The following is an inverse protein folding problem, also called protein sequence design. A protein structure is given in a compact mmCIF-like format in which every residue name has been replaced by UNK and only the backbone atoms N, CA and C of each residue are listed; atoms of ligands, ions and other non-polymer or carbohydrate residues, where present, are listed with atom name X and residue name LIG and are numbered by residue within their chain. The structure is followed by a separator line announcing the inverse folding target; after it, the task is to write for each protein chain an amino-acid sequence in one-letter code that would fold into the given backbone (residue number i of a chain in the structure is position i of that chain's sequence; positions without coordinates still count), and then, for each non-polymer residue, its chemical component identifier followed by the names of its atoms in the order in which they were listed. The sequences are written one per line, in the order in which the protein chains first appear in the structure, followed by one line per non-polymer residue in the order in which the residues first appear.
data_IF_159786767299
#
_entry.id   IF_159786767299
#
_cell.length_a   1.000
_cell.length_b   1.000
_cell.length_c   1.000
_cell.angle_alpha   90.00
_cell.angle_beta   90.00
_cell.angle_gamma   90.00
#
_symmetry.space_group_name_H-M   'P 1'
#
loop_
_entity.id
_entity.type
_entity.pdbx_description
1 polymer ?
2 non-polymer ?
3 non-polymer ?
4 non-polymer ?
5 water ?
#
# COMPACT_ATOMS: atom_id res chain seq x y z
N UNK A 6 2.22 -9.13 -24.25
CA UNK A 6 3.54 -9.53 -24.82
C UNK A 6 4.60 -8.51 -24.40
N UNK A 7 5.72 -9.00 -23.90
CA UNK A 7 6.77 -8.17 -23.32
C UNK A 7 8.02 -8.24 -24.21
N UNK A 8 8.44 -7.12 -24.78
CA UNK A 8 9.66 -7.12 -25.60
C UNK A 8 10.91 -7.32 -24.72
N UNK A 9 12.05 -7.52 -25.38
CA UNK A 9 13.31 -7.76 -24.70
C UNK A 9 13.83 -6.50 -23.96
N UNK A 10 14.48 -6.71 -22.83
CA UNK A 10 15.23 -5.64 -22.19
C UNK A 10 16.48 -5.29 -23.03
N UNK A 11 16.89 -4.01 -23.05
CA UNK A 11 18.15 -3.66 -23.71
C UNK A 11 19.35 -4.08 -22.88
N UNK A 12 20.53 -4.08 -23.49
CA UNK A 12 21.78 -4.31 -22.77
C UNK A 12 21.87 -3.33 -21.61
N UNK A 13 22.26 -3.81 -20.44
CA UNK A 13 22.50 -2.97 -19.25
C UNK A 13 23.71 -3.50 -18.50
N UNK A 14 24.48 -2.60 -17.91
CA UNK A 14 25.63 -3.02 -17.11
C UNK A 14 25.33 -2.71 -15.66
N UNK A 15 25.33 -3.75 -14.83
CA UNK A 15 25.09 -3.58 -13.39
C UNK A 15 25.85 -4.66 -12.66
N UNK A 16 26.01 -4.54 -11.33
CA UNK A 16 26.76 -5.57 -10.62
C UNK A 16 26.11 -6.97 -10.69
N UNK A 17 26.94 -8.02 -10.77
CA UNK A 17 26.44 -9.40 -10.82
C UNK A 17 25.78 -9.77 -9.50
N UNK A 18 24.56 -10.35 -9.51
CA UNK A 18 24.03 -10.90 -8.25
C UNK A 18 24.97 -11.96 -7.68
N UNK A 19 25.09 -12.00 -6.35
CA UNK A 19 25.99 -12.91 -5.67
C UNK A 19 25.18 -14.03 -5.03
N UNK A 20 25.15 -15.20 -5.67
CA UNK A 20 24.33 -16.33 -5.20
C UNK A 20 24.69 -16.78 -3.78
N UNK A 21 25.97 -16.68 -3.42
CA UNK A 21 26.45 -17.13 -2.10
C UNK A 21 26.61 -16.01 -1.08
N UNK A 22 25.95 -14.88 -1.34
CA UNK A 22 25.86 -13.78 -0.38
C UNK A 22 24.40 -13.37 -0.27
N UNK A 23 23.77 -13.56 0.90
CA UNK A 23 22.41 -13.04 1.00
C UNK A 23 22.39 -11.52 0.88
N UNK A 24 21.28 -10.99 0.36
CA UNK A 24 21.16 -9.55 0.13
C UNK A 24 20.93 -8.80 1.45
N UNK A 25 20.26 -9.46 2.38
CA UNK A 25 20.10 -8.96 3.73
C UNK A 25 20.29 -10.14 4.68
N UNK A 26 21.05 -9.94 5.75
CA UNK A 26 21.21 -10.98 6.78
C UNK A 26 20.38 -10.71 8.03
N UNK A 27 19.77 -9.53 8.12
CA UNK A 27 19.03 -9.12 9.33
C UNK A 27 17.51 -9.27 9.23
N UNK A 28 16.98 -9.53 8.03
CA UNK A 28 15.54 -9.58 7.81
C UNK A 28 15.11 -10.73 6.89
N UNK A 29 13.87 -11.14 7.02
CA UNK A 29 13.25 -12.07 6.09
C UNK A 29 12.93 -11.33 4.78
N UNK A 30 13.44 -11.83 3.65
CA UNK A 30 13.22 -11.14 2.37
C UNK A 30 12.24 -11.86 1.41
N UNK A 31 11.74 -13.01 1.85
CA UNK A 31 10.72 -13.74 1.11
C UNK A 31 9.77 -14.39 2.07
N UNK A 32 8.47 -14.35 1.77
CA UNK A 32 7.47 -15.06 2.60
C UNK A 32 7.51 -16.57 2.39
N UNK A 33 6.85 -17.35 3.27
CA UNK A 33 6.83 -18.81 3.09
C UNK A 33 6.00 -19.23 1.86
N UNK A 34 5.27 -18.30 1.26
CA UNK A 34 4.56 -18.60 0.01
C UNK A 34 5.28 -17.99 -1.18
N UNK A 35 6.55 -17.63 -0.96
CA UNK A 35 7.46 -17.18 -1.99
C UNK A 35 7.07 -15.83 -2.62
N UNK A 36 6.43 -14.97 -1.84
CA UNK A 36 6.24 -13.57 -2.21
C UNK A 36 7.44 -12.77 -1.66
N UNK A 37 8.06 -11.93 -2.49
CA UNK A 37 9.13 -11.06 -2.00
C UNK A 37 8.63 -10.11 -0.89
N UNK A 38 9.46 -9.91 0.14
CA UNK A 38 9.31 -8.84 1.10
C UNK A 38 10.31 -7.75 0.75
N UNK A 39 9.77 -6.58 0.40
CA UNK A 39 10.53 -5.52 -0.21
C UNK A 39 11.23 -4.61 0.80
N UNK A 40 12.53 -4.79 0.89
CA UNK A 40 13.43 -3.97 1.67
C UNK A 40 14.51 -3.38 0.79
N UNK A 41 15.09 -2.25 1.22
CA UNK A 41 16.25 -1.70 0.54
C UNK A 41 17.37 -2.74 0.51
N UNK A 42 18.03 -2.88 -0.62
CA UNK A 42 19.05 -3.94 -0.77
C UNK A 42 18.53 -5.22 -1.41
N UNK A 43 17.21 -5.34 -1.62
CA UNK A 43 16.67 -6.51 -2.29
C UNK A 43 16.47 -6.31 -3.81
N UNK A 44 16.47 -5.07 -4.28
CA UNK A 44 16.08 -4.79 -5.65
C UNK A 44 17.04 -3.84 -6.34
N UNK A 45 17.18 -4.07 -7.64
CA UNK A 45 17.83 -3.12 -8.51
C UNK A 45 16.77 -2.34 -9.26
N UNK A 46 16.62 -1.07 -8.92
CA UNK A 46 15.57 -0.24 -9.46
C UNK A 46 15.75 0.07 -10.94
N UNK A 47 16.97 0.02 -11.46
CA UNK A 47 17.18 0.25 -12.89
C UNK A 47 16.53 -0.87 -13.71
N UNK A 48 16.66 -2.10 -13.24
CA UNK A 48 16.05 -3.25 -13.94
C UNK A 48 14.53 -3.22 -13.88
N UNK A 49 13.97 -2.98 -12.70
CA UNK A 49 12.53 -2.87 -12.56
C UNK A 49 11.94 -1.70 -13.36
N UNK A 50 12.59 -0.55 -13.29
CA UNK A 50 12.14 0.62 -14.08
C UNK A 50 12.06 0.30 -15.56
N UNK A 51 13.08 -0.40 -16.08
CA UNK A 51 13.07 -0.87 -17.47
C UNK A 51 11.88 -1.73 -17.76
N UNK A 52 11.67 -2.73 -16.89
CA UNK A 52 10.61 -3.68 -17.11
C UNK A 52 9.26 -3.00 -17.13
N UNK A 53 9.01 -2.09 -16.18
CA UNK A 53 7.70 -1.44 -16.11
C UNK A 53 7.51 -0.38 -17.15
N UNK A 54 8.58 0.37 -17.47
CA UNK A 54 8.47 1.33 -18.56
C UNK A 54 8.19 0.66 -19.90
N UNK A 55 8.77 -0.51 -20.15
CA UNK A 55 8.52 -1.20 -21.43
C UNK A 55 7.07 -1.66 -21.57
N UNK A 56 6.35 -1.72 -20.45
CA UNK A 56 4.94 -2.05 -20.46
C UNK A 56 4.04 -0.80 -20.44
N UNK A 57 4.63 0.40 -20.54
CA UNK A 57 3.92 1.67 -20.43
C UNK A 57 2.95 1.69 -19.24
N UNK A 58 3.46 1.29 -18.09
CA UNK A 58 2.64 1.09 -16.91
C UNK A 58 2.06 2.39 -16.39
N UNK A 59 0.78 2.37 -16.03
CA UNK A 59 0.16 3.51 -15.35
C UNK A 59 -0.31 3.11 -13.95
N UNK A 60 0.07 3.94 -12.97
CA UNK A 60 -0.23 3.68 -11.58
C UNK A 60 -1.26 4.70 -11.07
N UNK A 61 -2.38 4.22 -10.55
CA UNK A 61 -3.35 5.09 -9.92
C UNK A 61 -3.08 5.10 -8.41
N UNK A 62 -3.28 6.25 -7.78
CA UNK A 62 -3.10 6.32 -6.35
C UNK A 62 -4.35 6.93 -5.77
N UNK A 63 -5.02 6.22 -4.86
CA UNK A 63 -6.24 6.72 -4.24
C UNK A 63 -5.98 7.26 -2.85
N UNK A 64 -6.63 8.38 -2.55
CA UNK A 64 -6.47 9.01 -1.28
C UNK A 64 -7.80 9.71 -0.96
N UNK A 65 -8.21 9.60 0.30
CA UNK A 65 -9.44 10.20 0.79
C UNK A 65 -9.11 11.38 1.67
N UNK A 66 -9.70 12.54 1.37
CA UNK A 66 -9.51 13.70 2.20
C UNK A 66 -10.88 14.32 2.52
N UNK A 67 -11.46 13.80 3.60
CA UNK A 67 -12.83 14.13 4.01
C UNK A 67 -12.78 15.01 5.25
N UNK A 68 -13.64 16.01 5.26
CA UNK A 68 -13.71 17.00 6.34
C UNK A 68 -12.36 17.69 6.58
N UNK A 69 -11.80 17.63 7.79
CA UNK A 69 -10.61 18.42 8.08
C UNK A 69 -9.32 17.88 7.44
N UNK A 70 -9.39 16.64 6.95
CA UNK A 70 -8.21 15.95 6.38
C UNK A 70 -7.78 16.50 5.03
N UNK A 71 -8.57 17.42 4.46
CA UNK A 71 -8.11 18.21 3.33
C UNK A 71 -6.81 18.98 3.57
N UNK A 72 -6.56 19.38 4.82
CA UNK A 72 -5.30 20.07 5.15
C UNK A 72 -4.02 19.24 4.94
N UNK A 73 -4.16 17.92 4.86
CA UNK A 73 -3.01 17.04 4.62
C UNK A 73 -2.63 16.94 3.14
N UNK A 74 -3.52 17.36 2.24
CA UNK A 74 -3.29 17.14 0.80
C UNK A 74 -2.07 17.81 0.21
N UNK A 75 -1.78 19.04 0.62
CA UNK A 75 -0.68 19.79 -0.04
C UNK A 75 0.65 19.06 0.10
N UNK A 76 1.04 18.76 1.35
CA UNK A 76 2.25 18.02 1.63
C UNK A 76 2.26 16.61 1.01
N UNK A 77 1.11 15.96 1.05
CA UNK A 77 0.98 14.60 0.54
C UNK A 77 1.29 14.59 -0.96
N UNK A 78 0.64 15.48 -1.71
CA UNK A 78 0.82 15.52 -3.15
C UNK A 78 2.19 16.06 -3.56
N UNK A 79 2.66 17.10 -2.89
CA UNK A 79 3.98 17.68 -3.18
C UNK A 79 5.09 16.67 -3.01
N UNK A 80 5.02 15.89 -1.93
CA UNK A 80 6.00 14.85 -1.67
C UNK A 80 5.81 13.62 -2.55
N UNK A 81 4.56 13.30 -2.94
CA UNK A 81 4.32 12.29 -3.97
C UNK A 81 4.99 12.69 -5.28
N UNK A 82 4.88 13.96 -5.67
CA UNK A 82 5.54 14.41 -6.86
C UNK A 82 7.05 14.16 -6.84
N UNK A 83 7.66 14.25 -5.66
CA UNK A 83 9.08 14.09 -5.49
C UNK A 83 9.54 12.63 -5.46
N UNK A 84 8.71 11.76 -4.90
CA UNK A 84 9.15 10.40 -4.60
C UNK A 84 8.28 9.24 -5.12
N UNK A 85 7.07 9.48 -5.62
CA UNK A 85 6.17 8.38 -5.98
C UNK A 85 6.19 8.11 -7.47
N UNK A 86 6.70 6.93 -7.83
CA UNK A 86 6.69 6.46 -9.22
C UNK A 86 7.27 7.48 -10.24
N UNK A 87 8.30 8.22 -9.84
CA UNK A 87 8.85 9.26 -10.72
C UNK A 87 9.39 8.62 -11.98
N UNK A 88 8.97 9.14 -13.14
CA UNK A 88 9.33 8.61 -14.45
C UNK A 88 8.28 7.72 -15.11
N UNK A 89 7.26 7.33 -14.33
CA UNK A 89 6.16 6.52 -14.82
C UNK A 89 4.86 7.33 -14.88
N UNK A 90 3.85 6.78 -15.54
CA UNK A 90 2.57 7.48 -15.60
C UNK A 90 1.82 7.27 -14.29
N UNK A 91 1.26 8.36 -13.77
CA UNK A 91 0.55 8.35 -12.49
C UNK A 91 -0.77 9.12 -12.60
N UNK A 92 -1.81 8.57 -11.98
CA UNK A 92 -3.12 9.20 -11.93
C UNK A 92 -3.54 9.21 -10.48
N UNK A 93 -3.58 10.39 -9.88
CA UNK A 93 -4.06 10.58 -8.52
C UNK A 93 -5.56 10.66 -8.57
N UNK A 94 -6.21 9.97 -7.64
CA UNK A 94 -7.63 10.11 -7.46
C UNK A 94 -7.86 10.61 -6.03
N UNK A 95 -8.37 11.82 -5.90
CA UNK A 95 -8.59 12.42 -4.60
C UNK A 95 -10.08 12.41 -4.31
N UNK A 96 -10.48 11.60 -3.33
CA UNK A 96 -11.86 11.49 -2.93
C UNK A 96 -12.09 12.55 -1.85
N UNK A 97 -13.05 13.45 -2.06
CA UNK A 97 -13.28 14.51 -1.08
C UNK A 97 -14.70 15.05 -1.09
N UNK A 98 -15.08 15.62 0.04
CA UNK A 98 -16.38 16.28 0.17
C UNK A 98 -16.26 17.77 -0.07
N UNK A 99 -15.04 18.28 -0.22
CA UNK A 99 -14.76 19.69 -0.49
C UNK A 99 -13.85 19.82 -1.72
N UNK A 100 -14.41 19.67 -2.93
CA UNK A 100 -13.57 19.83 -4.12
C UNK A 100 -12.80 21.14 -4.16
N UNK A 101 -13.41 22.21 -3.64
CA UNK A 101 -12.77 23.53 -3.63
C UNK A 101 -11.57 23.67 -2.68
N UNK A 102 -11.45 22.78 -1.71
CA UNK A 102 -10.33 22.80 -0.79
C UNK A 102 -9.10 22.04 -1.32
N UNK A 103 -9.18 21.47 -2.52
CA UNK A 103 -8.05 20.68 -3.00
C UNK A 103 -6.96 21.67 -3.45
N UNK A 104 -5.76 21.58 -2.90
CA UNK A 104 -4.73 22.55 -3.27
C UNK A 104 -4.21 22.37 -4.70
N UNK A 105 -3.77 23.47 -5.28
CA UNK A 105 -3.22 23.47 -6.62
C UNK A 105 -1.76 23.08 -6.55
N UNK A 106 -1.43 21.86 -6.98
CA UNK A 106 -0.07 21.37 -6.87
C UNK A 106 0.42 21.08 -8.29
N UNK A 107 1.65 21.50 -8.57
CA UNK A 107 2.21 21.36 -9.92
C UNK A 107 2.68 19.94 -10.14
N UNK A 108 2.25 19.33 -11.24
CA UNK A 108 2.56 17.94 -11.52
C UNK A 108 3.60 17.82 -12.62
N UNK A 109 4.46 16.81 -12.51
CA UNK A 109 5.40 16.48 -13.58
C UNK A 109 4.67 15.92 -14.77
N UNK A 110 5.39 15.77 -15.87
CA UNK A 110 4.82 15.23 -17.08
C UNK A 110 4.39 13.77 -16.87
N UNK A 111 3.29 13.40 -17.51
CA UNK A 111 2.74 12.06 -17.46
C UNK A 111 1.90 11.83 -16.23
N UNK A 112 1.60 12.89 -15.48
CA UNK A 112 0.95 12.75 -14.19
C UNK A 112 -0.30 13.60 -14.15
N UNK A 113 -1.41 13.03 -13.70
CA UNK A 113 -2.63 13.81 -13.64
C UNK A 113 -3.38 13.57 -12.36
N UNK A 114 -4.27 14.50 -12.03
CA UNK A 114 -5.08 14.36 -10.84
C UNK A 114 -6.57 14.55 -11.17
N UNK A 115 -7.40 13.65 -10.61
CA UNK A 115 -8.84 13.75 -10.69
C UNK A 115 -9.41 13.91 -9.28
N UNK A 116 -10.39 14.80 -9.16
CA UNK A 116 -11.08 15.05 -7.90
C UNK A 116 -12.44 14.39 -8.04
N UNK A 117 -12.76 13.50 -7.09
CA UNK A 117 -14.01 12.75 -7.08
C UNK A 117 -14.77 13.18 -5.84
N UNK A 118 -15.94 13.77 -6.04
CA UNK A 118 -16.70 14.33 -4.93
C UNK A 118 -17.47 13.21 -4.26
N UNK A 119 -17.48 13.19 -2.94
CA UNK A 119 -18.25 12.20 -2.19
C UNK A 119 -19.01 12.87 -1.03
N UNK A 127 -16.15 5.62 10.62
CA UNK A 127 -17.09 5.54 9.51
C UNK A 127 -16.39 5.92 8.22
N UNK A 128 -15.74 7.09 8.21
CA UNK A 128 -15.04 7.57 7.01
C UNK A 128 -13.96 6.58 6.57
N UNK A 129 -13.11 6.19 7.50
CA UNK A 129 -12.04 5.22 7.21
C UNK A 129 -12.62 3.93 6.62
N UNK A 130 -13.71 3.43 7.24
CA UNK A 130 -14.36 2.17 6.84
C UNK A 130 -14.94 2.22 5.45
N UNK A 131 -15.68 3.29 5.17
CA UNK A 131 -16.36 3.48 3.89
C UNK A 131 -15.44 3.57 2.65
N UNK A 132 -14.15 3.70 2.87
CA UNK A 132 -13.18 3.74 1.76
C UNK A 132 -13.27 2.46 0.90
N UNK A 133 -13.40 1.31 1.55
CA UNK A 133 -13.47 0.05 0.79
C UNK A 133 -14.60 0.10 -0.23
N UNK A 134 -15.76 0.55 0.23
CA UNK A 134 -16.97 0.68 -0.61
C UNK A 134 -16.77 1.61 -1.80
N UNK A 135 -16.17 2.76 -1.52
CA UNK A 135 -16.01 3.78 -2.54
C UNK A 135 -14.95 3.36 -3.55
N UNK A 136 -13.90 2.69 -3.10
CA UNK A 136 -12.84 2.26 -3.99
C UNK A 136 -13.42 1.20 -4.91
N UNK A 137 -14.19 0.29 -4.32
CA UNK A 137 -14.84 -0.77 -5.09
C UNK A 137 -15.69 -0.19 -6.22
N UNK A 138 -16.57 0.75 -5.89
CA UNK A 138 -17.47 1.35 -6.89
C UNK A 138 -16.73 2.08 -8.03
N UNK A 139 -15.62 2.74 -7.73
CA UNK A 139 -14.86 3.41 -8.78
C UNK A 139 -13.97 2.47 -9.61
N UNK A 140 -13.75 1.24 -9.13
CA UNK A 140 -13.01 0.25 -9.94
C UNK A 140 -13.79 -0.11 -11.21
N UNK A 144 -11.47 3.11 -12.97
CA UNK A 144 -10.07 2.72 -12.78
C UNK A 144 -9.66 1.65 -13.79
N UNK A 145 -10.57 0.74 -14.11
CA UNK A 145 -10.29 -0.36 -15.05
C UNK A 145 -9.76 0.11 -16.40
N UNK A 146 -10.32 1.19 -16.93
CA UNK A 146 -9.88 1.71 -18.23
C UNK A 146 -8.66 2.64 -18.15
N UNK A 147 -8.42 3.23 -16.98
CA UNK A 147 -7.43 4.30 -16.88
C UNK A 147 -6.05 3.93 -16.27
N UNK A 148 -5.97 2.88 -15.46
CA UNK A 148 -4.68 2.52 -14.81
C UNK A 148 -4.44 1.00 -14.82
N UNK A 149 -3.17 0.58 -14.64
CA UNK A 149 -2.86 -0.83 -14.57
C UNK A 149 -2.84 -1.34 -13.12
N UNK A 150 -2.33 -0.50 -12.23
CA UNK A 150 -2.27 -0.81 -10.81
C UNK A 150 -2.97 0.27 -10.00
N UNK A 151 -3.51 -0.12 -8.85
CA UNK A 151 -4.05 0.82 -7.87
C UNK A 151 -3.32 0.72 -6.55
N UNK A 152 -2.99 1.88 -5.95
CA UNK A 152 -2.31 1.97 -4.66
C UNK A 152 -3.26 2.80 -3.79
N UNK A 153 -3.56 2.29 -2.59
CA UNK A 153 -4.60 2.85 -1.74
C UNK A 153 -3.95 3.22 -0.43
N UNK A 154 -3.90 4.53 -0.14
CA UNK A 154 -3.18 5.01 1.06
C UNK A 154 -3.96 6.04 1.89
N UNK A 155 -3.53 6.15 3.14
CA UNK A 155 -3.93 7.25 4.04
C UNK A 155 -3.38 8.60 3.56
N UNK A 156 -4.14 9.67 3.80
CA UNK A 156 -3.73 11.01 3.37
C UNK A 156 -2.85 11.74 4.38
N UNK A 157 -2.96 11.35 5.63
CA UNK A 157 -2.15 11.99 6.70
C UNK A 157 -0.73 11.43 6.73
N UNK A 158 -0.02 11.62 5.62
CA UNK A 158 1.29 11.03 5.43
C UNK A 158 2.08 11.90 4.48
N UNK A 159 3.38 11.63 4.40
CA UNK A 159 4.24 12.23 3.42
C UNK A 159 5.25 11.22 2.91
N UNK A 160 5.64 11.41 1.66
CA UNK A 160 6.75 10.65 1.10
C UNK A 160 8.07 11.32 1.45
N UNK A 161 8.99 10.58 2.03
CA UNK A 161 10.33 11.11 2.34
C UNK A 161 11.45 10.45 1.54
N UNK A 162 11.12 9.37 0.83
CA UNK A 162 12.11 8.72 0.00
C UNK A 162 11.39 7.89 -1.06
N UNK A 163 12.18 7.27 -1.93
CA UNK A 163 11.69 6.51 -3.07
C UNK A 163 10.59 5.52 -2.74
N UNK A 164 9.45 5.65 -3.42
CA UNK A 164 8.45 4.59 -3.48
C UNK A 164 8.14 4.38 -4.97
N UNK A 165 8.60 3.27 -5.53
CA UNK A 165 8.46 3.06 -6.96
C UNK A 165 7.91 1.70 -7.38
N UNK A 166 8.29 1.27 -8.58
CA UNK A 166 7.64 0.11 -9.21
C UNK A 166 8.02 -1.22 -8.55
N UNK A 167 9.03 -1.22 -7.68
CA UNK A 167 9.33 -2.39 -6.87
C UNK A 167 8.13 -2.87 -6.07
N UNK A 168 7.17 -2.01 -5.76
CA UNK A 168 6.01 -2.45 -5.00
C UNK A 168 4.93 -3.14 -5.84
N UNK A 169 5.00 -2.97 -7.15
CA UNK A 169 3.89 -3.37 -8.02
C UNK A 169 3.87 -4.88 -8.28
N UNK A 170 2.66 -5.43 -8.24
CA UNK A 170 2.42 -6.88 -8.24
C UNK A 170 0.90 -7.05 -8.24
N UNK A 171 0.39 -8.26 -8.48
CA UNK A 171 -1.07 -8.35 -8.48
C UNK A 171 -1.75 -7.96 -7.15
N UNK A 172 -1.11 -8.26 -6.01
CA UNK A 172 -1.72 -7.96 -4.70
C UNK A 172 -0.64 -7.74 -3.65
N UNK A 173 -0.65 -6.58 -3.01
CA UNK A 173 0.33 -6.32 -1.95
C UNK A 173 -0.29 -5.71 -0.70
N UNK A 174 0.30 -6.11 0.42
CA UNK A 174 0.09 -5.46 1.71
C UNK A 174 1.41 -4.97 2.28
N UNK A 175 1.32 -4.19 3.35
CA UNK A 175 2.47 -3.53 3.95
C UNK A 175 2.54 -3.93 5.43
N UNK A 176 3.72 -4.20 5.94
CA UNK A 176 3.89 -4.55 7.36
C UNK A 176 3.67 -3.31 8.23
N UNK A 177 2.68 -3.39 9.10
CA UNK A 177 2.36 -2.34 10.03
C UNK A 177 3.61 -2.08 10.90
N UNK A 178 3.99 -0.81 11.10
CA UNK A 178 5.25 -0.56 11.79
C UNK A 178 5.27 -0.89 13.29
N UNK A 179 4.09 -0.96 13.91
CA UNK A 179 3.96 -1.34 15.32
C UNK A 179 4.07 -2.82 15.61
N UNK A 180 4.12 -3.67 14.58
CA UNK A 180 4.02 -5.11 14.80
C UNK A 180 4.98 -6.00 14.02
N UNK A 181 5.86 -5.43 13.23
CA UNK A 181 6.74 -6.24 12.37
C UNK A 181 7.66 -7.20 13.17
N UNK A 182 7.98 -6.84 14.41
CA UNK A 182 8.76 -7.71 15.30
C UNK A 182 7.95 -8.51 16.31
N UNK A 183 6.63 -8.46 16.20
CA UNK A 183 5.77 -9.03 17.22
C UNK A 183 5.35 -10.45 16.94
N UNK A 184 4.96 -11.16 17.99
CA UNK A 184 4.37 -12.48 17.87
C UNK A 184 2.93 -12.29 17.44
N UNK A 185 2.39 -13.30 16.80
CA UNK A 185 1.06 -13.23 16.22
C UNK A 185 0.00 -13.09 17.32
N UNK A 186 0.30 -13.65 18.50
CA UNK A 186 -0.55 -13.49 19.69
C UNK A 186 -0.75 -12.00 20.02
N UNK A 187 0.29 -11.19 19.82
CA UNK A 187 0.23 -9.76 20.14
C UNK A 187 -0.41 -8.92 19.01
N UNK A 188 -0.56 -9.47 17.81
CA UNK A 188 -1.23 -8.74 16.71
C UNK A 188 -2.62 -8.31 17.14
N UNK A 189 -3.01 -7.08 16.81
CA UNK A 189 -4.35 -6.58 17.19
C UNK A 189 -5.42 -6.93 16.16
N UNK A 190 -5.43 -8.19 15.74
CA UNK A 190 -6.50 -8.74 14.92
C UNK A 190 -7.82 -8.67 15.66
N UNK A 191 -8.92 -8.69 14.91
CA UNK A 191 -10.23 -8.91 15.52
C UNK A 191 -10.29 -10.31 16.10
N UNK A 192 -10.60 -10.42 17.40
CA UNK A 192 -10.55 -11.72 18.12
C UNK A 192 -11.92 -12.28 18.55
N UNK A 193 -13.01 -11.63 18.18
CA UNK A 193 -14.37 -12.12 18.46
C UNK A 193 -14.90 -12.93 17.26
N UNK A 194 -15.23 -14.23 17.49
CA UNK A 194 -15.78 -15.13 16.45
C UNK A 194 -17.04 -14.62 15.77
N UNK A 195 -17.74 -13.69 16.40
CA UNK A 195 -18.95 -13.14 15.83
C UNK A 195 -18.67 -12.25 14.61
N UNK A 196 -17.43 -11.75 14.48
CA UNK A 196 -17.08 -10.82 13.41
C UNK A 196 -16.47 -11.58 12.24
N UNK A 197 -16.81 -11.16 11.03
CA UNK A 197 -16.26 -11.77 9.81
C UNK A 197 -14.74 -11.55 9.69
N UNK A 198 -14.21 -10.65 10.49
CA UNK A 198 -12.77 -10.33 10.48
C UNK A 198 -11.99 -11.20 11.48
N UNK A 199 -12.70 -12.10 12.18
CA UNK A 199 -12.11 -12.92 13.24
C UNK A 199 -10.88 -13.71 12.79
N UNK A 200 -9.78 -13.55 13.54
CA UNK A 200 -8.63 -14.43 13.39
C UNK A 200 -8.19 -15.02 14.74
N UNK A 201 -8.22 -16.37 14.88
CA UNK A 201 -7.75 -17.08 16.09
C UNK A 201 -6.30 -16.78 16.45
N UNK A 202 -5.93 -17.00 17.72
CA UNK A 202 -4.58 -16.68 18.19
C UNK A 202 -3.46 -17.51 17.53
N UNK A 203 -3.79 -18.70 17.06
CA UNK A 203 -2.81 -19.59 16.38
C UNK A 203 -2.74 -19.40 14.86
N UNK A 204 -3.41 -18.39 14.32
CA UNK A 204 -3.31 -18.07 12.91
C UNK A 204 -2.78 -16.67 12.67
N UNK A 205 -2.30 -16.44 11.45
CA UNK A 205 -1.80 -15.13 11.08
C UNK A 205 -0.34 -15.22 10.64
N UNK A 206 -0.06 -14.59 9.51
CA UNK A 206 1.31 -14.47 9.01
C UNK A 206 1.91 -13.17 9.49
N UNK A 207 1.23 -12.08 9.15
CA UNK A 207 1.70 -10.74 9.45
C UNK A 207 0.55 -9.82 9.88
N UNK A 208 0.89 -8.67 10.46
CA UNK A 208 -0.09 -7.63 10.69
C UNK A 208 0.14 -6.52 9.67
N UNK A 209 -0.80 -6.45 8.75
CA UNK A 209 -0.73 -5.55 7.63
C UNK A 209 -1.41 -4.23 7.98
N UNK A 210 -0.85 -3.14 7.49
CA UNK A 210 -1.40 -1.81 7.74
C UNK A 210 -2.53 -1.46 6.78
N UNK A 211 -3.60 -0.90 7.34
CA UNK A 211 -4.69 -0.36 6.53
C UNK A 211 -4.34 0.83 5.69
N UNK A 212 -3.25 1.52 6.03
CA UNK A 212 -2.87 2.77 5.41
C UNK A 212 -2.12 2.60 4.08
N UNK A 213 -1.80 1.39 3.65
CA UNK A 213 -1.04 1.21 2.39
C UNK A 213 -1.21 -0.21 1.87
N UNK A 214 -2.08 -0.38 0.87
CA UNK A 214 -2.21 -1.66 0.17
C UNK A 214 -2.45 -1.38 -1.31
N UNK A 215 -2.43 -2.42 -2.13
CA UNK A 215 -2.70 -2.22 -3.55
C UNK A 215 -2.49 -3.46 -4.38
N UNK A 216 -2.32 -3.25 -5.69
CA UNK A 216 -2.28 -4.36 -6.62
C UNK A 216 -2.80 -4.01 -7.98
N UNK A 217 -3.07 -5.01 -8.81
CA UNK A 217 -3.76 -4.74 -10.10
C UNK A 217 -5.18 -4.24 -9.79
N UNK A 218 -5.80 -3.55 -10.73
CA UNK A 218 -7.18 -3.10 -10.52
C UNK A 218 -8.12 -4.25 -10.17
N UNK A 219 -8.03 -5.33 -10.94
CA UNK A 219 -8.86 -6.49 -10.70
C UNK A 219 -8.72 -7.01 -9.27
N UNK A 220 -7.50 -7.17 -8.80
CA UNK A 220 -7.33 -7.75 -7.47
C UNK A 220 -7.78 -6.76 -6.42
N UNK A 221 -7.49 -5.47 -6.62
CA UNK A 221 -7.94 -4.45 -5.66
C UNK A 221 -9.46 -4.33 -5.57
N UNK A 222 -10.13 -4.37 -6.73
CA UNK A 222 -11.59 -4.41 -6.75
C UNK A 222 -12.09 -5.62 -5.95
N UNK A 223 -11.45 -6.77 -6.14
CA UNK A 223 -11.84 -7.99 -5.43
C UNK A 223 -11.68 -7.85 -3.92
N UNK A 224 -10.54 -7.29 -3.52
CA UNK A 224 -10.26 -7.11 -2.13
C UNK A 224 -11.27 -6.16 -1.51
N UNK A 225 -11.49 -5.03 -2.17
CA UNK A 225 -12.32 -3.99 -1.59
C UNK A 225 -13.79 -4.44 -1.54
N UNK A 226 -14.24 -5.15 -2.58
CA UNK A 226 -15.58 -5.79 -2.59
C UNK A 226 -15.74 -6.77 -1.43
N UNK A 227 -14.79 -7.68 -1.30
CA UNK A 227 -14.83 -8.63 -0.18
C UNK A 227 -14.91 -7.97 1.21
N UNK A 228 -14.05 -7.00 1.48
CA UNK A 228 -14.03 -6.30 2.74
C UNK A 228 -15.32 -5.50 2.99
N UNK A 229 -15.82 -4.80 1.98
CA UNK A 229 -17.12 -4.14 2.06
C UNK A 229 -18.23 -5.14 2.43
N UNK A 230 -18.28 -6.27 1.74
CA UNK A 230 -19.27 -7.31 2.02
C UNK A 230 -19.16 -7.82 3.46
N UNK A 231 -17.94 -8.04 3.91
CA UNK A 231 -17.68 -8.44 5.28
C UNK A 231 -18.16 -7.41 6.29
N UNK A 232 -17.93 -6.14 5.97
CA UNK A 232 -18.31 -5.06 6.87
C UNK A 232 -19.83 -4.97 7.00
N UNK A 233 -20.52 -5.10 5.88
CA UNK A 233 -21.98 -5.13 5.88
C UNK A 233 -22.58 -6.27 6.69
N UNK A 234 -22.00 -7.46 6.59
CA UNK A 234 -22.44 -8.59 7.41
C UNK A 234 -22.28 -8.26 8.89
N UNK A 235 -21.10 -7.76 9.28
CA UNK A 235 -20.84 -7.33 10.64
C UNK A 235 -21.86 -6.27 11.12
N UNK A 236 -22.15 -5.29 10.27
CA UNK A 236 -23.13 -4.26 10.60
C UNK A 236 -24.50 -4.88 10.85
N UNK A 237 -24.97 -5.66 9.89
CA UNK A 237 -26.21 -6.43 10.07
C UNK A 237 -26.20 -7.23 11.37
N UNK A 238 -25.03 -7.72 11.78
CA UNK A 238 -24.90 -8.51 13.00
C UNK A 238 -24.63 -7.72 14.28
N UNK A 239 -24.68 -6.39 14.19
CA UNK A 239 -24.44 -5.53 15.35
C UNK A 239 -23.04 -5.62 15.93
N UNK A 240 -22.03 -5.75 15.07
CA UNK A 240 -20.65 -5.76 15.53
C UNK A 240 -19.77 -4.93 14.59
N UNK A 241 -18.76 -4.31 15.18
CA UNK A 241 -17.84 -3.43 14.47
C UNK A 241 -16.41 -3.87 14.80
N UNK A 242 -15.61 -4.19 13.78
CA UNK A 242 -14.25 -4.73 14.03
C UNK A 242 -13.36 -3.75 14.77
N UNK A 243 -12.54 -4.28 15.67
CA UNK A 243 -11.72 -3.45 16.58
C UNK A 243 -10.89 -2.40 15.83
N UNK A 244 -10.29 -2.76 14.69
CA UNK A 244 -9.58 -1.77 13.85
C UNK A 244 -10.22 -1.60 12.46
N UNK A 245 -11.53 -1.80 12.42
CA UNK A 245 -12.36 -1.42 11.27
C UNK A 245 -11.84 -2.01 9.95
N UNK A 246 -11.60 -1.16 8.94
CA UNK A 246 -11.09 -1.64 7.64
C UNK A 246 -9.80 -2.46 7.76
N UNK A 247 -8.87 -2.00 8.59
CA UNK A 247 -7.63 -2.72 8.79
C UNK A 247 -7.84 -4.14 9.30
N UNK A 248 -8.85 -4.37 10.15
CA UNK A 248 -9.15 -5.73 10.61
C UNK A 248 -9.61 -6.64 9.48
N UNK A 249 -10.47 -6.10 8.62
CA UNK A 249 -10.97 -6.85 7.48
C UNK A 249 -9.88 -7.04 6.42
N UNK A 250 -9.02 -6.04 6.26
CA UNK A 250 -7.88 -6.18 5.34
C UNK A 250 -7.02 -7.35 5.77
N UNK A 251 -6.78 -7.44 7.07
CA UNK A 251 -5.93 -8.48 7.61
C UNK A 251 -6.54 -9.84 7.44
N UNK A 252 -7.87 -9.96 7.58
CA UNK A 252 -8.54 -11.24 7.36
C UNK A 252 -8.45 -11.63 5.88
N UNK A 253 -8.66 -10.65 4.98
CA UNK A 253 -8.62 -10.93 3.56
C UNK A 253 -7.26 -11.43 3.14
N UNK A 254 -6.21 -10.81 3.69
CA UNK A 254 -4.84 -11.15 3.28
C UNK A 254 -4.30 -12.42 3.93
N UNK A 255 -4.89 -12.83 5.04
CA UNK A 255 -4.61 -14.13 5.62
C UNK A 255 -5.12 -15.23 4.68
N UNK A 256 -6.33 -15.05 4.14
CA UNK A 256 -6.96 -16.06 3.28
C UNK A 256 -6.60 -15.96 1.79
N UNK A 257 -6.11 -14.80 1.37
CA UNK A 257 -5.64 -14.59 0.00
C UNK A 257 -4.28 -13.95 0.09
N UNK A 258 -3.23 -14.77 0.03
CA UNK A 258 -1.88 -14.31 0.34
C UNK A 258 -1.45 -13.27 -0.69
N UNK A 259 -0.82 -12.18 -0.25
CA UNK A 259 -0.31 -11.18 -1.21
C UNK A 259 0.88 -11.74 -1.98
N UNK A 260 1.06 -11.26 -3.21
CA UNK A 260 2.17 -11.63 -4.08
C UNK A 260 3.46 -10.83 -3.82
N UNK A 261 3.33 -9.74 -3.09
CA UNK A 261 4.50 -9.01 -2.52
C UNK A 261 4.09 -8.44 -1.18
N UNK A 262 5.04 -8.37 -0.24
CA UNK A 262 4.79 -7.71 1.05
C UNK A 262 5.78 -6.58 1.22
N UNK A 263 5.30 -5.38 1.52
CA UNK A 263 6.20 -4.25 1.69
C UNK A 263 6.72 -4.21 3.14
N UNK A 264 8.02 -3.96 3.31
CA UNK A 264 8.59 -3.75 4.65
C UNK A 264 8.09 -2.44 5.28
N UNK A 265 8.34 -2.24 6.58
CA UNK A 265 7.88 -0.99 7.22
C UNK A 265 8.62 0.28 6.78
N UNK A 266 9.64 0.14 5.93
CA UNK A 266 10.17 1.26 5.22
C UNK A 266 9.02 2.04 4.56
N UNK A 267 7.99 1.31 4.11
CA UNK A 267 6.89 1.87 3.32
C UNK A 267 5.71 2.36 4.16
N UNK A 268 5.80 2.23 5.48
CA UNK A 268 4.73 2.67 6.39
C UNK A 268 5.33 2.90 7.79
N UNK A 269 5.75 4.12 8.07
CA UNK A 269 6.55 4.40 9.27
C UNK A 269 6.07 5.62 10.04
N UNK A 270 6.41 5.66 11.33
CA UNK A 270 6.16 6.82 12.16
C UNK A 270 7.39 7.06 13.01
N UNK A 271 8.20 8.02 12.58
CA UNK A 271 9.49 8.28 13.20
C UNK A 271 9.34 8.90 14.59
N UNK A 272 8.26 9.65 14.78
CA UNK A 272 7.94 10.26 16.09
C UNK A 272 7.80 9.18 17.17
N UNK A 273 7.01 8.16 16.86
CA UNK A 273 6.72 7.07 17.78
C UNK A 273 7.76 5.96 17.82
N UNK A 274 8.53 5.81 16.73
CA UNK A 274 9.39 4.64 16.59
C UNK A 274 10.85 4.90 16.28
N UNK A 275 11.22 6.15 16.04
CA UNK A 275 12.60 6.47 15.80
C UNK A 275 13.05 5.97 14.43
N UNK A 276 14.33 5.68 14.31
CA UNK A 276 14.92 5.20 13.06
C UNK A 276 15.89 4.07 13.36
N UNK A 277 15.36 2.84 13.52
CA UNK A 277 16.15 1.65 13.82
C UNK A 277 17.10 1.28 12.71
N UNK A 278 18.15 0.55 13.08
CA UNK A 278 19.18 0.13 12.14
C UNK A 278 18.62 -0.75 11.01
N UNK A 279 17.58 -1.52 11.31
CA UNK A 279 16.94 -2.38 10.32
C UNK A 279 16.27 -1.62 9.14
N UNK A 280 15.89 -0.36 9.37
CA UNK A 280 15.39 0.50 8.29
C UNK A 280 16.52 1.32 7.67
N UNK A 281 16.94 0.97 6.46
CA UNK A 281 17.91 1.78 5.72
C UNK A 281 17.30 3.02 5.09
N UNK A 282 15.99 3.00 4.83
CA UNK A 282 15.28 4.16 4.27
C UNK A 282 13.92 4.26 4.96
N UNK A 283 13.46 5.48 5.20
CA UNK A 283 12.10 5.77 5.67
C UNK A 283 11.39 6.48 4.50
N UNK A 284 10.49 5.76 3.83
CA UNK A 284 9.96 6.20 2.52
C UNK A 284 8.62 6.93 2.61
N UNK A 285 7.71 6.39 3.40
CA UNK A 285 6.32 6.88 3.48
C UNK A 285 5.96 6.88 4.96
N UNK A 286 5.75 8.08 5.49
CA UNK A 286 5.72 8.30 6.93
C UNK A 286 4.51 9.10 7.41
N UNK A 287 4.21 8.94 8.68
CA UNK A 287 3.19 9.75 9.35
C UNK A 287 3.66 11.20 9.39
N UNK A 288 2.71 12.11 9.49
CA UNK A 288 3.03 13.52 9.49
C UNK A 288 3.26 13.98 10.94
N UNK A 289 4.39 14.67 11.21
CA UNK A 289 4.62 15.24 12.55
C UNK A 289 3.80 16.50 12.78
#
# INVERSE_FOLDING_TARGET
MAIGEFMVSLPRMVYPQPKVLTPCRKDVLVVTPWLAPIVWEGTFNIDILNEQFRLQNTTIGLTVFAIKKYVAFLKLFLETAEKHFMVGHRVHYYVFTDQPAAVPRVTLGTGRQLSVLEVRAYKRWQDVSMRRMEMISDFCERRFLSEVDYLVCVDVDMEFRDHVGVEILTPLFGTLHPGFYGSSREAFTYERRPQSQAYIPKDEGDFYYGGAFFGGSVQEVQRLTRACHQAMMVDQANGIEAVWHDESHLNKYLLRHKPTKVLSPEYLWDQQLLGWPAVLRKLRFTAVPKNHQAVRNP
#
